data_IF_192903156786
#
_entry.id   IF_192903156786
#
_cell.length_a   1.000
_cell.length_b   1.000
_cell.length_c   1.000
_cell.angle_alpha   90.00
_cell.angle_beta   90.00
_cell.angle_gamma   90.00
#
_symmetry.space_group_name_H-M   'P 1'
#
loop_
_entity.id
_entity.type
_entity.pdbx_description
1 polymer ?
#
# COMPACT_ATOMS: atom_id res chain seq x y z
N UNK A 1 -0.86 10.58 17.58
CA UNK A 1 -1.77 9.96 16.21
C UNK A 1 -1.93 11.66 15.47
N UNK A 2 -0.93 11.60 14.48
CA UNK A 2 -1.43 12.44 13.45
C UNK A 2 -3.13 12.43 12.60
N UNK A 3 -3.52 13.01 12.11
CA UNK A 3 -4.87 13.02 11.88
C UNK A 3 -4.52 12.23 10.60
N UNK A 4 -4.04 12.23 9.91
CA UNK A 4 -3.43 11.54 8.61
C UNK A 4 -3.59 9.81 8.71
N UNK A 5 -2.79 9.31 10.15
CA UNK A 5 -2.45 8.14 10.13
C UNK A 5 -3.85 6.84 10.60
N UNK A 6 -5.05 7.90 11.22
CA UNK A 6 -6.33 7.40 11.27
C UNK A 6 -7.29 7.62 9.60
N UNK A 7 -6.55 7.80 8.60
CA UNK A 7 -7.33 7.29 7.36
C UNK A 7 -6.94 6.48 6.47
N UNK A 8 -5.74 5.76 6.89
CA UNK A 8 -5.21 4.99 6.43
C UNK A 8 -6.23 3.65 5.92
N UNK A 9 -6.72 3.09 7.22
CA UNK A 9 -7.58 1.96 6.66
C UNK A 9 -8.80 2.39 5.90
N UNK A 10 -8.79 1.60 4.84
CA UNK A 10 -9.85 1.32 3.65
C UNK A 10 -9.75 0.33 2.59
N UNK A 11 -10.52 0.72 1.83
CA UNK A 11 -10.50 0.13 0.00
C UNK A 11 -9.65 1.23 -0.88
N UNK A 12 -8.43 0.82 -1.24
CA UNK A 12 -7.50 1.36 -2.05
C UNK A 12 -7.62 0.83 -3.47
N UNK A 13 -7.53 1.59 -4.34
CA UNK A 13 -7.79 1.03 -6.07
C UNK A 13 -6.36 1.76 -6.50
N UNK A 14 -4.97 0.93 -6.98
CA UNK A 14 -3.68 1.50 -7.82
C UNK A 14 -4.61 2.36 -9.07
N UNK A 15 -3.71 3.72 -8.91
CA UNK A 15 -4.08 4.58 -10.02
C UNK A 15 -2.78 4.94 -10.53
N UNK A 16 -1.67 4.23 -10.47
CA UNK A 16 -0.43 4.26 -11.08
C UNK A 16 -0.10 3.23 -12.05
N UNK A 17 0.33 3.85 -13.22
CA UNK A 17 0.63 2.85 -14.46
C UNK A 17 2.24 2.38 -14.78
N UNK A 18 3.10 2.92 -13.84
CA UNK A 18 4.68 2.98 -14.10
C UNK A 18 4.57 1.59 -14.03
N UNK A 19 5.91 1.30 -15.12
CA UNK A 19 6.45 -0.26 -15.03
C UNK A 19 6.82 -0.57 -13.76
N UNK A 20 7.68 -0.06 -12.85
CA UNK A 20 7.58 -0.19 -11.62
C UNK A 20 6.70 -0.94 -10.43
N UNK A 21 5.66 -0.51 -11.05
CA UNK A 21 4.73 -0.46 -9.49
C UNK A 21 3.73 -2.01 -10.12
N UNK A 22 4.20 -2.48 -10.74
CA UNK A 22 3.75 -3.48 -11.61
C UNK A 22 3.53 -4.94 -10.79
N UNK A 23 4.79 -4.64 -10.03
CA UNK A 23 4.60 -6.14 -8.72
C UNK A 23 3.54 -5.51 -7.51
N UNK A 24 2.62 -4.49 -7.34
CA UNK A 24 2.30 -4.09 -6.61
C UNK A 24 0.58 -4.39 -6.59
N UNK A 25 -0.17 -4.68 -5.82
CA UNK A 25 -1.42 -4.81 -5.98
C UNK A 25 -2.26 -3.80 -6.62
N UNK A 26 -3.53 -4.03 -7.64
CA UNK A 26 -4.19 -3.26 -8.26
C UNK A 26 -5.24 -2.77 -7.15
N UNK A 27 -5.65 -3.92 -5.60
CA UNK A 27 -6.63 -3.72 -5.07
C UNK A 27 -6.00 -3.74 -3.79
N UNK A 28 -6.16 -2.99 -2.90
CA UNK A 28 -5.95 -3.06 -1.50
C UNK A 28 -6.35 -2.66 -0.54
N UNK A 29 -6.89 -3.42 0.51
CA UNK A 29 -7.42 -3.28 1.79
C UNK A 29 -6.49 -3.28 3.13
N UNK A 30 -6.32 -1.84 3.63
CA UNK A 30 -5.91 -1.79 4.94
C UNK A 30 -6.82 -1.87 5.91
N UNK A 31 -6.85 -3.19 7.14
CA UNK A 31 -7.23 -3.16 8.17
C UNK A 31 -7.02 -2.42 9.14
N UNK A 32 -7.83 -1.43 10.08
CA UNK A 32 -7.37 -1.07 11.41
C UNK A 32 -6.55 -1.95 12.44
N UNK A 33 -6.52 -2.88 12.50
CA UNK A 33 -5.80 -4.06 13.01
C UNK A 33 -4.56 -4.43 12.80
N UNK A 34 -3.61 -3.76 11.55
CA UNK A 34 -2.44 -3.91 11.23
C UNK A 34 -2.38 -5.43 10.53
N UNK A 35 -3.37 -5.49 9.76
CA UNK A 35 -3.43 -6.51 8.57
C UNK A 35 -3.96 -5.96 6.80
N UNK A 36 -3.44 -6.58 6.07
CA UNK A 36 -3.50 -5.94 4.96
C UNK A 36 -4.08 -7.57 3.87
N UNK A 37 -4.94 -6.72 2.62
CA UNK A 37 -5.38 -7.76 2.22
C UNK A 37 -5.22 -6.94 0.43
N UNK A 38 -4.36 -7.53 -0.11
CA UNK A 38 -4.28 -7.26 -2.13
C UNK A 38 -4.87 -8.07 -2.60
N UNK A 39 -5.47 -7.59 -4.01
CA UNK A 39 -5.12 -8.29 -5.50
C UNK A 39 -4.54 -7.84 -6.38
N UNK A 40 -4.37 -8.73 -7.49
CA UNK A 40 -4.13 -8.23 -8.31
C UNK A 40 -4.86 -8.23 -9.49
N UNK A 41 -4.78 -7.27 -10.68
CA UNK A 41 -6.26 -7.19 -11.69
C UNK A 41 -4.67 -7.34 -13.24
N UNK A 42 -4.92 -8.20 -13.92
CA UNK A 42 -6.35 -9.74 -13.79
C UNK A 42 -6.17 -10.48 -12.76
N UNK A 43 -7.52 -10.72 -11.90
CA UNK A 43 -6.86 -11.40 -10.69
C UNK A 43 -6.60 -13.23 -11.21
N UNK A 44 -5.25 -13.37 -10.14
CA UNK A 44 -4.96 -14.49 -10.08
C UNK A 44 -3.16 -14.65 -10.76
N UNK A 45 -3.25 -13.26 -10.84
CA UNK A 45 -1.59 -13.04 -11.18
C UNK A 45 -0.87 -12.04 -9.92
N UNK A 46 0.54 -12.73 -9.57
CA UNK A 46 1.14 -12.69 -8.50
C UNK A 46 1.25 -11.29 -8.00
N UNK A 47 1.31 -10.50 -6.97
CA UNK A 47 1.51 -9.41 -6.28
C UNK A 47 2.80 -9.25 -5.11
N UNK A 48 3.45 -8.62 -4.76
CA UNK A 48 4.25 -8.31 -3.63
C UNK A 48 3.28 -8.67 -2.27
N UNK A 49 2.25 -7.69 -2.79
CA UNK A 49 1.22 -7.50 -1.23
C UNK A 49 0.04 -7.96 -1.57
N UNK A 50 0.15 -9.33 -1.43
CA UNK A 50 -1.13 -10.14 -1.50
C UNK A 50 -1.73 -10.27 -0.32
N UNK A 51 -1.67 -11.04 1.11
CA UNK A 51 -1.84 -10.35 2.45
C UNK A 51 -0.64 -10.04 3.50
N UNK A 52 -0.48 -9.78 4.78
CA UNK A 52 0.35 -9.89 5.66
C UNK A 52 -0.14 -8.26 6.79
N UNK A 53 1.05 -7.46 6.95
CA UNK A 53 0.72 -6.50 8.41
C UNK A 53 1.46 -5.55 7.94
N UNK A 54 0.60 -4.35 8.05
CA UNK A 54 1.46 -2.99 7.62
C UNK A 54 1.73 -2.07 9.07
N UNK A 55 2.23 -1.35 9.64
CA UNK A 55 2.71 -0.62 10.57
C UNK A 55 3.25 0.38 9.86
N UNK A 56 2.61 1.47 10.99
CA UNK A 56 3.40 2.97 10.68
C UNK A 56 4.73 3.01 12.22
N UNK A 57 5.67 3.30 11.08
CA UNK A 57 7.12 3.30 12.08
C UNK A 57 7.55 4.96 12.53
N UNK A 58 6.70 5.93 11.77
CA UNK A 58 7.07 7.10 12.32
C UNK A 58 6.44 8.18 11.22
N UNK A 59 6.82 9.38 11.28
CA UNK A 59 5.99 10.42 10.09
C UNK A 59 6.16 9.70 8.72
N UNK A 60 5.33 9.54 8.15
CA UNK A 60 5.47 9.29 6.32
C UNK A 60 6.25 8.03 6.22
N UNK A 61 6.25 7.16 7.16
CA UNK A 61 7.01 5.79 7.20
C UNK A 61 6.04 4.87 7.78
N UNK A 62 6.07 3.94 6.26
CA UNK A 62 5.21 2.56 6.31
C UNK A 62 5.54 1.37 6.54
N UNK A 63 5.25 0.33 7.33
CA UNK A 63 6.75 -0.78 7.34
C UNK A 63 5.44 -1.86 6.88
N UNK A 64 5.32 -2.48 5.50
CA UNK A 64 4.99 -3.80 4.92
C UNK A 64 4.87 -5.01 4.77
N UNK A 65 4.62 -6.19 4.91
CA UNK A 65 5.12 -7.35 5.04
C UNK A 65 4.68 -7.84 3.73
N UNK A 66 5.65 -8.38 2.59
CA UNK A 66 5.61 -8.57 1.22
C UNK A 66 5.38 -10.47 1.10
N UNK A 67 4.64 -10.33 -0.18
CA UNK A 67 4.31 -12.00 0.03
C UNK A 67 5.52 -13.33 -0.23
N UNK A 68 7.05 -12.86 0.28
CA UNK A 68 8.36 -13.85 0.49
C UNK A 68 8.48 -13.39 2.42
N UNK A 69 7.60 -12.65 3.06
CA UNK A 69 7.70 -12.33 4.57
C UNK A 69 8.75 -11.34 4.69
N UNK A 70 9.37 -10.92 3.81
CA UNK A 70 9.70 -9.91 3.93
C UNK A 70 9.52 -8.26 3.98
N UNK A 71 10.02 -7.63 5.32
CA UNK A 71 9.36 -6.34 5.72
C UNK A 71 9.86 -5.41 5.21
N UNK A 72 9.16 -4.46 4.24
CA UNK A 72 9.85 -3.44 3.63
C UNK A 72 9.11 -1.86 4.22
N UNK A 73 9.89 -1.04 4.38
CA UNK A 73 9.53 0.28 4.55
C UNK A 73 9.70 1.31 3.54
N UNK A 74 8.22 1.56 3.25
CA UNK A 74 7.74 2.60 2.53
C UNK A 74 7.95 4.03 2.79
N UNK A 75 8.01 5.24 2.39
CA UNK A 75 7.78 6.41 2.19
C UNK A 75 6.52 6.76 1.91
N UNK A 76 5.16 6.73 2.41
CA UNK A 76 4.32 7.39 2.58
C UNK A 76 3.39 8.97 2.16
N UNK A 77 2.52 9.15 1.75
CA UNK A 77 1.61 10.44 2.02
C UNK A 77 0.39 10.22 1.28
N UNK A 78 -0.66 10.71 2.18
CA UNK A 78 -2.29 11.05 1.64
C UNK A 78 -2.83 12.35 1.92
N UNK A 79 -3.23 12.19 0.78
CA UNK A 79 -3.52 13.69 0.04
C UNK A 79 -5.14 13.17 -0.38
N UNK A 80 -6.25 14.57 -0.46
CA UNK A 80 -6.99 14.03 -0.72
C UNK A 80 -7.35 13.02 -1.21
N UNK A 81 -7.66 11.61 -0.83
CA UNK A 81 -7.67 10.85 -0.74
C UNK A 81 -7.05 9.72 -2.10
N UNK A 82 -5.89 10.26 -2.01
CA UNK A 82 -4.57 10.00 -2.30
C UNK A 82 -3.97 9.57 -2.19
N UNK A 83 -3.75 7.92 -1.53
CA UNK A 83 -2.68 7.00 -0.58
C UNK A 83 -1.16 7.38 -1.70
N UNK A 84 0.11 7.92 -1.66
CA UNK A 84 1.16 7.57 -2.45
C UNK A 84 2.04 6.85 -1.44
N UNK A 85 2.72 5.96 -2.26
CA UNK A 85 4.04 5.41 -1.63
C UNK A 85 4.76 5.49 -2.90
N UNK A 86 6.37 5.51 -2.03
CA UNK A 86 7.83 5.29 -2.70
C UNK A 86 8.37 4.28 -2.01
N UNK A 87 9.05 3.78 -2.49
CA UNK A 87 9.97 1.75 -2.37
C UNK A 87 10.70 2.31 -2.09
N UNK A 88 11.77 1.43 -0.87
CA UNK A 88 12.98 1.83 -1.38
C UNK A 88 13.66 2.12 -2.51
N UNK A 89 13.76 1.38 -3.59
CA UNK A 89 14.49 1.22 -4.88
C UNK A 89 14.11 2.99 -5.15
N UNK A 90 12.98 3.37 -4.68
CA UNK A 90 12.45 4.87 -5.39
C UNK A 90 11.27 5.15 -6.36
N UNK A 91 10.79 3.38 -6.42
CA UNK A 91 9.34 3.69 -7.72
C UNK A 91 8.13 4.16 -6.57
N UNK A 92 7.57 5.80 -7.16
CA UNK A 92 6.58 5.99 -6.50
C UNK A 92 5.15 5.57 -7.62
N UNK A 93 4.43 5.13 -6.62
CA UNK A 93 3.25 4.80 -7.28
C UNK A 93 2.17 4.89 -6.17
N UNK A 94 0.78 5.02 -6.55
CA UNK A 94 -0.50 5.50 -6.23
C UNK A 94 -1.54 4.78 -6.12
N UNK A 95 -2.62 5.20 -5.16
CA UNK A 95 -3.64 4.86 -4.93
C UNK A 95 -5.03 5.28 -5.02
N UNK A 96 -5.95 5.48 -5.24
CA UNK A 96 -6.74 5.95 -5.11
C UNK A 96 -7.76 5.63 -3.84
N UNK A 97 -8.25 6.11 -3.07
CA UNK A 97 -9.58 5.97 -1.91
C UNK A 97 -10.89 5.05 -3.24
N UNK A 98 -11.37 3.96 -2.09
CA UNK A 98 -12.60 2.94 -2.98
C UNK A 98 -13.33 3.29 -2.06
N UNK A 99 -14.98 3.21 -2.66
CA UNK A 99 -15.96 3.12 -1.78
C UNK A 99 -15.68 1.82 -0.41
#
# INVERSE_FOLDING_TARGET
MDLHEAQLPGNWHKNSQEQCAAGYAAHLHLQSNGLYVGSSEPAGSFTWWDQGTWALQGPGKLAISTANDEVVTYTYSLSDGTLTFTDPAGCRFSYRRAP
#
